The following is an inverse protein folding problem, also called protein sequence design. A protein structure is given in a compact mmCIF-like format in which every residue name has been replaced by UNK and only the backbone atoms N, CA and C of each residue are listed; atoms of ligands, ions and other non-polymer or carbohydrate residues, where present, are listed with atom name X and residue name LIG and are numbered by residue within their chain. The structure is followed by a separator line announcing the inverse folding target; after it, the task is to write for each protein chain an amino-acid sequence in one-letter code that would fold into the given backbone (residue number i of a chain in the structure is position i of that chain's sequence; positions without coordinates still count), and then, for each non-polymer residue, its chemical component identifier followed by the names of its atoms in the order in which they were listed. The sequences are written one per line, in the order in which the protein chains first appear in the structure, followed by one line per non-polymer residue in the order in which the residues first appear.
data_IF_997336402120
#
_entry.id   IF_997336402120
#
_cell.length_a   1.000
_cell.length_b   1.000
_cell.length_c   1.000
_cell.angle_alpha   90.00
_cell.angle_beta   90.00
_cell.angle_gamma   90.00
#
_symmetry.space_group_name_H-M   'P 1'
#
loop_
_entity.id
_entity.type
_entity.pdbx_description
1 polymer ?
#
# COMPACT_ATOMS: atom_id res chain seq x y z
N UNK A 1 -18.91 -1.63 26.46
CA UNK A 1 -19.31 -1.57 25.59
C UNK A 1 -17.59 -1.64 24.61
N UNK A 2 -17.78 -2.97 23.67
CA UNK A 2 -16.26 -2.58 23.37
C UNK A 2 -16.23 -1.25 22.13
N UNK A 3 -15.49 -0.64 22.62
CA UNK A 3 -14.77 0.65 21.61
C UNK A 3 -14.78 -0.35 20.29
N UNK A 4 -15.23 0.00 19.34
CA UNK A 4 -15.26 -0.76 17.80
C UNK A 4 -13.80 0.38 17.50
N UNK A 5 -12.28 -0.15 17.94
CA UNK A 5 -11.57 0.92 17.32
C UNK A 5 -11.42 0.23 15.74
N UNK A 6 -12.11 1.54 15.01
CA UNK A 6 -11.74 1.64 13.37
C UNK A 6 -10.40 1.49 13.12
N UNK A 7 -9.70 0.30 12.31
CA UNK A 7 -8.38 0.78 12.36
C UNK A 7 -8.46 2.07 11.51
N UNK A 8 -7.13 2.90 12.19
CA UNK A 8 -6.79 3.67 11.87
C UNK A 8 -5.93 4.01 10.74
N UNK A 9 -5.93 4.22 9.49
CA UNK A 9 -4.93 3.82 8.53
C UNK A 9 -3.95 4.90 8.41
N UNK A 10 -2.59 4.53 8.96
CA UNK A 10 -1.85 5.76 8.80
C UNK A 10 -0.92 5.52 7.57
N UNK A 11 -0.72 6.46 7.15
CA UNK A 11 -0.31 7.19 5.86
C UNK A 11 1.19 6.34 5.79
N UNK A 12 1.26 5.50 5.08
CA UNK A 12 2.79 5.47 4.58
C UNK A 12 4.00 6.33 4.79
N UNK A 13 5.32 6.46 5.66
CA UNK A 13 6.35 7.22 4.91
C UNK A 13 7.16 7.08 3.36
N UNK A 14 7.06 8.24 3.46
CA UNK A 14 7.69 8.02 1.80
C UNK A 14 8.88 7.65 1.42
N UNK A 15 9.38 6.35 0.70
CA UNK A 15 10.54 5.46 0.77
C UNK A 15 10.59 5.07 1.37
N UNK A 16 9.48 4.17 1.93
CA UNK A 16 9.82 2.64 2.71
C UNK A 16 8.94 2.22 1.71
N UNK A 17 10.16 0.71 1.70
CA UNK A 17 10.00 -0.42 1.40
C UNK A 17 9.01 -1.21 1.88
N UNK A 18 7.95 -1.21 0.99
CA UNK A 18 6.74 -2.30 1.32
C UNK A 18 6.42 -3.66 0.53
N UNK A 19 6.00 -4.65 0.90
CA UNK A 19 5.91 -5.94 0.34
C UNK A 19 4.06 -5.90 -0.11
N UNK A 20 3.66 -6.45 -1.35
CA UNK A 20 2.44 -6.61 -1.97
C UNK A 20 2.17 -7.72 -1.78
N UNK A 21 0.97 -8.10 -1.34
CA UNK A 21 0.31 -9.34 -1.34
C UNK A 21 0.65 -10.11 -3.09
N UNK A 22 0.97 -11.54 -2.12
CA UNK A 22 0.75 -12.70 -3.04
C UNK A 22 2.02 -13.48 -3.84
N UNK A 23 3.38 -12.30 -3.34
CA UNK A 23 4.25 -12.88 -4.22
C UNK A 23 5.44 -11.81 -3.52
N UNK A 24 5.42 -11.32 -2.69
CA UNK A 24 6.34 -10.22 -1.81
C UNK A 24 7.71 -9.78 -2.99
N UNK A 25 6.82 -8.41 -3.11
CA UNK A 25 7.24 -7.94 -4.47
C UNK A 25 7.83 -6.68 -3.96
N UNK A 26 9.07 -5.78 -4.02
CA UNK A 26 9.62 -5.03 -3.50
C UNK A 26 9.14 -3.59 -4.23
N UNK A 27 8.59 -2.63 -3.30
CA UNK A 27 7.77 -1.72 -3.79
C UNK A 27 8.56 -0.73 -2.76
N UNK A 28 8.53 0.57 -3.51
CA UNK A 28 8.49 2.18 -2.21
C UNK A 28 7.63 2.91 -2.28
N UNK A 29 6.99 3.49 -1.14
CA UNK A 29 5.64 4.43 -1.50
C UNK A 29 6.58 5.55 -1.50
N UNK A 30 5.98 6.51 -2.93
CA UNK A 30 6.41 7.42 -3.36
C UNK A 30 5.22 8.60 -2.59
N UNK A 31 3.74 8.27 -2.38
CA UNK A 31 3.25 8.87 -1.71
C UNK A 31 2.02 8.54 -1.05
N UNK A 32 1.91 8.93 0.18
CA UNK A 32 0.60 8.14 1.10
C UNK A 32 -0.07 9.10 1.91
N UNK A 33 -1.33 9.30 1.16
CA UNK A 33 -2.56 10.23 2.39
C UNK A 33 -4.06 9.05 2.20
N UNK A 34 -4.10 9.61 3.81
CA UNK A 34 -5.66 9.22 3.97
C UNK A 34 -6.26 10.42 3.53
N UNK A 35 -7.70 10.03 2.28
CA UNK A 35 -8.50 10.73 1.98
C UNK A 35 -9.68 11.15 3.18
N UNK A 36 -10.11 12.18 2.61
CA UNK A 36 -11.34 12.82 3.75
C UNK A 36 -12.45 11.60 3.92
N UNK A 37 -12.40 10.25 2.74
CA UNK A 37 -13.61 9.31 3.48
C UNK A 37 -12.90 8.54 4.23
N UNK A 38 -11.47 9.07 4.98
CA UNK A 38 -11.24 7.80 5.68
C UNK A 38 -10.37 6.55 4.71
N UNK A 39 -10.20 6.66 3.40
CA UNK A 39 -9.51 5.92 3.28
C UNK A 39 -8.01 6.07 2.46
N UNK A 40 -7.18 5.25 2.54
CA UNK A 40 -5.65 5.56 2.91
C UNK A 40 -5.37 5.32 1.27
N UNK A 41 -5.13 5.89 -0.07
CA UNK A 41 -4.18 6.33 -0.94
C UNK A 41 -2.66 6.16 -0.71
N UNK A 42 -2.09 5.34 -1.33
CA UNK A 42 -0.74 5.09 -1.66
C UNK A 42 0.08 5.09 -2.88
N UNK A 43 0.90 5.82 -3.41
CA UNK A 43 1.45 5.88 -4.56
C UNK A 43 2.82 4.77 -4.58
N UNK A 44 2.98 3.84 -4.99
CA UNK A 44 4.06 2.81 -5.11
C UNK A 44 4.73 2.88 -6.17
N UNK A 45 5.67 2.34 -6.38
CA UNK A 45 6.80 2.71 -6.92
C UNK A 45 7.83 1.45 -6.77
N UNK A 46 7.65 0.68 -8.20
CA UNK A 46 8.15 -1.00 -8.18
C UNK A 46 9.64 -0.43 -8.40
N UNK A 47 10.90 -1.13 -7.51
CA UNK A 47 11.97 -1.09 -7.06
C UNK A 47 12.40 -2.38 -8.07
N UNK A 48 11.35 -2.91 -8.86
CA UNK A 48 11.92 -4.87 -9.92
C UNK A 48 10.79 -4.61 -10.48
N UNK A 49 11.96 -5.17 -11.74
CA UNK A 49 10.37 -5.61 -13.03
C UNK A 49 9.68 -6.83 -12.79
N UNK A 50 8.45 -7.44 -12.32
CA UNK A 50 7.95 -8.48 -12.24
C UNK A 50 7.42 -8.62 -13.57
N UNK A 51 7.98 -9.46 -14.85
CA UNK A 51 6.39 -10.14 -16.18
C UNK A 51 5.58 -10.86 -15.35
N UNK A 52 5.95 -11.57 -14.50
CA UNK A 52 4.52 -12.03 -14.04
C UNK A 52 3.24 -11.72 -13.35
N UNK A 53 3.51 -10.29 -13.28
CA UNK A 53 2.57 -9.18 -12.79
C UNK A 53 2.52 -8.28 -13.64
N UNK A 54 3.39 -7.98 -14.57
CA UNK A 54 3.09 -7.54 -15.67
C UNK A 54 3.41 -6.55 -14.94
N UNK A 55 4.58 -5.74 -14.43
CA UNK A 55 5.02 -5.07 -13.58
C UNK A 55 6.06 -4.30 -13.47
N UNK A 56 6.67 -2.85 -14.18
CA UNK A 56 7.88 -3.08 -14.62
C UNK A 56 8.70 -2.62 -13.56
N UNK A 57 9.56 -2.32 -13.55
CA UNK A 57 10.62 -1.29 -12.80
C UNK A 57 10.45 0.33 -13.08
N UNK A 58 10.36 0.94 -12.39
CA UNK A 58 9.97 2.32 -11.70
C UNK A 58 8.81 2.39 -12.36
N UNK A 59 8.05 1.36 -12.37
CA UNK A 59 6.28 1.94 -12.79
C UNK A 59 6.18 2.55 -11.91
N UNK A 60 4.67 3.03 -11.50
CA UNK A 60 4.04 3.74 -10.61
C UNK A 60 2.56 2.90 -10.53
N UNK A 61 2.38 2.67 -9.54
CA UNK A 61 0.96 1.92 -9.00
C UNK A 61 0.14 2.45 -8.05
N UNK A 62 -0.68 3.10 -8.02
CA UNK A 62 -1.80 3.67 -7.28
C UNK A 62 -2.51 2.56 -6.46
N UNK A 63 -2.47 2.21 -5.05
CA UNK A 63 -2.80 1.57 -3.84
C UNK A 63 -4.14 2.28 -3.41
N UNK A 64 -5.23 1.62 -3.26
CA UNK A 64 -6.44 2.71 -1.99
C UNK A 64 -6.44 1.08 -1.30
N UNK A 65 -6.81 1.62 -0.25
CA UNK A 65 -7.29 0.81 0.85
C UNK A 65 -8.24 1.47 1.76
N UNK A 66 -9.64 0.84 1.29
CA UNK A 66 -10.93 1.38 1.99
C UNK A 66 -11.09 0.54 3.16
N UNK A 67 -11.68 1.73 4.64
CA UNK A 67 -11.31 1.09 5.96
C UNK A 67 -12.91 -0.19 5.97
N UNK A 68 -12.39 -1.09 6.53
CA UNK A 68 -13.69 -2.47 6.24
C UNK A 68 -13.90 -2.94 5.32
N UNK A 69 -12.86 -3.04 4.20
CA UNK A 69 -12.75 -3.87 3.25
C UNK A 69 -11.40 -4.52 3.45
N UNK A 70 -11.29 -6.12 3.36
CA UNK A 70 -10.42 -6.75 2.70
C UNK A 70 -9.28 -6.22 1.58
N UNK A 71 -8.40 -5.43 2.06
CA UNK A 71 -7.21 -4.82 1.05
C UNK A 71 -6.69 -5.79 -0.05
N UNK A 72 -7.42 -5.42 -1.35
CA UNK A 72 -7.02 -6.19 -2.49
C UNK A 72 -5.37 -6.71 -2.33
N UNK A 73 -4.33 -5.31 -1.57
CA UNK A 73 -3.16 -5.57 -1.56
C UNK A 73 -2.72 -4.97 -0.43
N UNK A 74 -2.55 -6.11 1.19
CA UNK A 74 -2.02 -5.78 2.05
C UNK A 74 -0.60 -5.08 1.48
N UNK A 75 -0.17 -3.81 1.87
CA UNK A 75 1.13 -3.36 1.39
C UNK A 75 1.55 -3.06 2.97
N UNK A 76 2.03 -4.29 3.43
CA UNK A 76 3.03 -4.44 4.89
C UNK A 76 4.42 -4.06 4.35
N UNK A 77 4.54 -2.69 5.39
CA UNK A 77 6.37 -2.14 5.70
C UNK A 77 7.06 -3.36 6.16
N UNK A 78 8.13 -3.30 5.62
CA UNK A 78 9.16 -4.38 6.16
C UNK A 78 9.91 -3.66 6.97
N UNK A 79 8.96 -3.77 8.45
CA UNK A 79 10.00 -3.59 9.31
C UNK A 79 11.06 -4.53 10.08
#
# INVERSE_FOLDING_TARGET
MPATTTPVLTALAVGTEVATIGTFHLAEVVSSEITERGNRKTILRWTESIPAASVIKNAETVWAQVPGRTPQSIVTTRN
#
